data_IF_058808399695
#
_entry.id   IF_058808399695
#
_cell.length_a   1.000
_cell.length_b   1.000
_cell.length_c   1.000
_cell.angle_alpha   90.00
_cell.angle_beta   90.00
_cell.angle_gamma   90.00
#
_symmetry.space_group_name_H-M   'P 1'
#
loop_
_entity.id
_entity.type
_entity.pdbx_description
1 polymer ?
#
# COMPACT_ATOMS: atom_id res chain seq x y z
N UNK A 1 3.72 -10.86 0.84
CA UNK A 1 3.13 -10.10 0.22
C UNK A 1 2.47 -10.58 -1.12
N UNK A 2 1.46 -10.74 -1.97
CA UNK A 2 1.11 -11.30 -2.97
C UNK A 2 1.92 -10.08 -3.96
N UNK A 3 1.68 -8.77 -3.65
CA UNK A 3 2.27 -7.99 -4.66
C UNK A 3 3.40 -8.10 -4.71
N UNK A 4 4.30 -8.40 -3.73
CA UNK A 4 6.25 -8.69 -3.68
C UNK A 4 6.00 -10.00 -4.55
N UNK A 5 5.53 -10.97 -4.23
CA UNK A 5 5.56 -12.26 -5.02
C UNK A 5 5.42 -11.94 -6.67
N UNK A 6 4.47 -11.17 -6.78
CA UNK A 6 4.38 -11.11 -8.75
C UNK A 6 5.14 -10.22 -9.21
N UNK A 7 6.00 -9.51 -8.14
CA UNK A 7 6.61 -8.83 -8.83
C UNK A 7 8.43 -9.82 -9.11
N UNK A 8 8.59 -10.29 -8.30
CA UNK A 8 9.83 -10.96 -8.01
C UNK A 8 9.72 -12.60 -8.76
N UNK A 9 8.28 -13.22 -8.71
CA UNK A 9 8.22 -14.34 -8.91
C UNK A 9 7.86 -14.80 -11.05
N UNK A 10 7.26 -13.71 -10.93
CA UNK A 10 6.58 -13.04 -12.25
C UNK A 10 6.67 -11.89 -13.68
N UNK A 11 7.23 -10.85 -12.58
CA UNK A 11 8.00 -9.79 -13.42
C UNK A 11 6.89 -9.32 -13.40
N UNK A 12 5.47 -9.53 -12.97
CA UNK A 12 4.51 -8.84 -13.73
C UNK A 12 3.76 -7.64 -12.29
N UNK A 13 3.14 -6.54 -12.85
CA UNK A 13 2.40 -5.60 -12.11
C UNK A 13 0.74 -6.24 -11.50
N UNK A 14 0.37 -5.81 -10.73
CA UNK A 14 -0.68 -6.09 -9.77
C UNK A 14 -1.76 -5.97 -10.81
N UNK A 15 -1.77 -4.92 -11.89
CA UNK A 15 -2.62 -4.59 -12.37
C UNK A 15 -2.37 -5.74 -13.80
N UNK A 16 -1.74 -6.15 -14.25
CA UNK A 16 -1.55 -7.05 -15.32
C UNK A 16 -1.91 -8.26 -14.51
N UNK A 17 -1.74 -8.74 -13.27
CA UNK A 17 -2.00 -10.19 -12.79
C UNK A 17 -3.40 -9.44 -12.62
N UNK A 18 -4.52 -8.72 -12.36
CA UNK A 18 -5.72 -8.52 -12.45
C UNK A 18 -6.62 -8.50 -13.83
N UNK A 19 -6.08 -8.28 -14.98
CA UNK A 19 -6.15 -8.15 -16.50
C UNK A 19 -5.98 -9.42 -16.94
N UNK A 20 -4.68 -10.77 -16.42
CA UNK A 20 -4.97 -11.56 -16.96
C UNK A 20 -5.79 -12.51 -16.01
N UNK A 21 -6.67 -12.57 -15.18
CA UNK A 21 -7.72 -13.28 -14.13
C UNK A 21 -8.95 -12.15 -14.84
N UNK A 22 -8.75 -11.18 -15.01
CA UNK A 22 -10.55 -10.44 -15.36
C UNK A 22 -10.83 -10.11 -14.01
N UNK A 23 -9.89 -9.92 -13.53
CA UNK A 23 -10.72 -9.19 -12.18
C UNK A 23 -10.56 -7.54 -12.13
N UNK A 24 -12.07 -6.94 -11.28
CA UNK A 24 -11.83 -5.54 -10.98
C UNK A 24 -11.33 -5.05 -10.21
N UNK A 25 -10.85 -3.58 -10.57
CA UNK A 25 -9.58 -2.91 -10.59
C UNK A 25 -9.87 -2.24 -8.77
N UNK A 26 -10.63 -2.63 -8.48
CA UNK A 26 -10.62 -2.49 -6.90
C UNK A 26 -10.58 -3.30 -5.98
N UNK A 27 -10.15 -4.89 -6.48
CA UNK A 27 -10.32 -6.28 -6.20
C UNK A 27 -8.60 -5.93 -5.14
N UNK A 28 -8.55 -6.18 -4.01
CA UNK A 28 -7.70 -6.01 -2.78
C UNK A 28 -6.28 -7.36 -2.98
N UNK A 29 -5.34 -6.58 -3.88
CA UNK A 29 -4.41 -7.65 -3.75
C UNK A 29 -3.43 -8.05 -2.47
N UNK A 30 -4.05 -7.59 -1.51
CA UNK A 30 -3.68 -8.27 0.03
C UNK A 30 -4.89 -8.38 0.63
N UNK A 31 -5.07 -9.70 1.27
CA UNK A 31 -6.41 -9.89 2.38
C UNK A 31 -6.45 -8.70 3.22
N UNK A 32 -7.35 -8.25 3.06
CA UNK A 32 -7.96 -7.10 4.44
C UNK A 32 -7.98 -7.32 5.37
N UNK A 33 -8.04 -8.93 6.33
CA UNK A 33 -7.71 -9.17 7.22
C UNK A 33 -6.10 -9.03 7.64
N UNK A 34 -5.57 -9.39 6.98
CA UNK A 34 -3.59 -8.75 6.69
C UNK A 34 -3.25 -7.76 7.27
N UNK A 35 -3.72 -6.75 6.39
CA UNK A 35 -3.82 -5.45 6.03
C UNK A 35 -4.00 -4.85 7.57
N UNK A 36 -5.71 -5.39 7.99
CA UNK A 36 -6.02 -4.79 9.75
C UNK A 36 -5.26 -5.39 10.26
N UNK A 37 -4.61 -6.32 10.49
CA UNK A 37 -3.56 -7.06 11.48
C UNK A 37 -2.41 -5.90 11.50
N UNK A 38 -1.58 -5.86 10.44
CA UNK A 38 -0.49 -5.22 10.24
C UNK A 38 -1.08 -3.64 10.58
N UNK A 39 -1.90 -3.18 10.43
CA UNK A 39 -2.25 -1.83 11.15
C UNK A 39 -2.29 -1.50 12.12
N UNK A 40 -3.13 -2.43 13.19
CA UNK A 40 -3.03 -2.56 14.66
C UNK A 40 -1.76 -2.68 15.38
N UNK A 41 -1.02 -3.57 14.37
CA UNK A 41 0.58 -3.62 15.25
C UNK A 41 1.32 -2.19 14.73
N UNK A 42 1.14 -1.67 13.78
CA UNK A 42 2.29 -0.64 13.80
C UNK A 42 1.69 0.18 14.55
N UNK A 43 0.02 0.58 14.69
CA UNK A 43 -0.13 1.44 15.95
C UNK A 43 0.38 1.45 17.12
N UNK A 44 -0.03 -0.49 17.55
CA UNK A 44 0.62 -0.39 18.89
C UNK A 44 2.13 -0.07 19.11
N UNK A 45 3.10 -0.30 18.19
CA UNK A 45 4.32 -0.17 17.91
C UNK A 45 4.61 1.89 18.04
N UNK A 46 3.62 2.62 17.79
CA UNK A 46 3.79 3.85 17.60
C UNK A 46 4.23 4.18 16.39
N UNK A 47 4.14 3.64 15.15
CA UNK A 47 4.20 3.33 13.81
C UNK A 47 3.86 4.07 13.20
N UNK A 48 2.85 5.71 13.49
CA UNK A 48 2.03 6.19 12.91
C UNK A 48 1.95 7.58 13.97
N UNK A 49 2.61 7.81 15.18
CA UNK A 49 2.30 8.92 15.48
C UNK A 49 3.55 10.03 14.48
N UNK A 50 3.12 10.89 13.77
CA UNK A 50 3.63 12.15 13.31
C UNK A 50 4.80 12.61 13.93
N UNK A 51 6.23 12.45 13.96
CA UNK A 51 6.95 13.40 14.68
C UNK A 51 8.26 14.00 13.76
N UNK A 52 7.75 13.44 12.67
CA UNK A 52 8.65 14.11 11.12
C UNK A 52 7.97 14.48 10.22
N UNK A 53 8.03 15.68 9.77
CA UNK A 53 7.63 16.00 8.78
C UNK A 53 6.14 16.96 8.30
N UNK A 54 5.69 17.81 9.07
CA UNK A 54 4.99 18.86 8.48
C UNK A 54 6.07 20.62 8.41
N UNK A 55 6.52 20.09 7.14
CA UNK A 55 7.35 21.20 6.61
C UNK A 55 5.99 21.95 5.92
N UNK A 56 5.54 23.23 6.21
CA UNK A 56 4.57 23.60 5.60
C UNK A 56 4.75 24.28 4.43
N UNK A 57 4.14 23.41 3.20
CA UNK A 57 4.69 24.14 2.04
C UNK A 57 4.30 25.55 1.76
N UNK A 58 5.66 26.45 1.88
CA UNK A 58 6.07 27.63 1.46
C UNK A 58 5.07 28.50 0.25
N UNK A 59 3.53 28.47 0.02
CA UNK A 59 3.37 29.35 -1.19
C UNK A 59 3.88 30.44 -1.59
N UNK A 60 4.43 30.63 -2.68
CA UNK A 60 5.17 32.07 -3.13
C UNK A 60 3.89 32.58 -3.80
N UNK A 61 3.12 33.60 -3.14
CA UNK A 61 2.42 34.74 -4.23
C UNK A 61 3.28 34.94 -5.21
N UNK A 62 2.65 35.08 -6.36
CA UNK A 62 3.50 36.02 -7.39
C UNK A 62 2.14 37.28 -7.54
#
# INVERSE_FOLDING_TARGET
MLKSYLRTKFGMTPDEYRAKWNLPKDYPMVSPNYTARRSALAKEFGLGKSGRGSRPKKTISN
#
